data_IF_061323955824
#
_entry.id   IF_061323955824
#
_cell.length_a   1.000
_cell.length_b   1.000
_cell.length_c   1.000
_cell.angle_alpha   90.00
_cell.angle_beta   90.00
_cell.angle_gamma   90.00
#
_symmetry.space_group_name_H-M   'P 1'
#
loop_
_entity.id
_entity.type
_entity.pdbx_description
1 polymer ?
#
# COMPACT_ATOMS: atom_id res chain seq x y z
N UNK A 1 -34.01 14.28 20.95
CA UNK A 1 -35.03 13.71 20.21
C UNK A 1 -34.51 12.80 19.51
N UNK A 2 -35.33 11.78 19.31
CA UNK A 2 -34.60 10.50 17.97
C UNK A 2 -34.55 11.09 17.10
N UNK A 3 -34.73 11.67 16.30
CA UNK A 3 -34.70 12.55 15.30
C UNK A 3 -33.36 12.94 14.79
N UNK A 4 -32.78 13.72 15.73
CA UNK A 4 -31.33 14.24 15.85
C UNK A 4 -30.58 13.21 16.10
N UNK A 5 -30.48 11.86 16.75
CA UNK A 5 -29.61 10.74 16.51
C UNK A 5 -29.61 10.41 15.62
N UNK A 6 -30.81 9.78 14.73
CA UNK A 6 -30.78 9.18 12.99
C UNK A 6 -30.23 9.92 12.42
N UNK A 7 -30.43 11.46 12.46
CA UNK A 7 -30.09 12.16 11.17
C UNK A 7 -28.11 12.22 11.74
N UNK A 8 -28.19 12.12 12.46
CA UNK A 8 -26.37 11.55 13.36
C UNK A 8 -26.01 10.47 12.80
N UNK A 9 -26.61 9.41 12.36
CA UNK A 9 -26.27 8.21 12.49
C UNK A 9 -25.81 8.21 11.29
N UNK A 10 -27.17 8.65 10.29
CA UNK A 10 -26.92 8.70 8.45
C UNK A 10 -26.12 9.54 8.09
N UNK A 11 -25.78 10.89 8.64
CA UNK A 11 -24.82 11.69 8.35
C UNK A 11 -22.88 10.63 9.04
N UNK A 12 -22.86 9.80 9.71
CA UNK A 12 -21.66 9.17 10.00
C UNK A 12 -21.83 7.89 9.24
N UNK A 13 -22.57 7.24 9.03
CA UNK A 13 -22.54 6.28 7.78
C UNK A 13 -22.13 7.20 6.61
N UNK A 14 -23.12 7.95 5.79
CA UNK A 14 -22.32 8.76 4.56
C UNK A 14 -21.24 8.75 4.78
N UNK A 15 -20.39 9.63 5.86
CA UNK A 15 -18.88 9.82 5.75
C UNK A 15 -18.35 8.77 5.82
N UNK A 16 -18.74 7.30 6.51
CA UNK A 16 -18.17 6.50 6.41
C UNK A 16 -18.08 5.89 4.74
N UNK A 17 -19.34 5.49 4.23
CA UNK A 17 -19.38 5.42 2.91
C UNK A 17 -18.25 6.23 2.04
N UNK A 18 -18.09 7.41 1.92
CA UNK A 18 -17.46 8.06 1.32
C UNK A 18 -15.84 7.71 1.62
N UNK A 19 -15.79 7.64 2.87
CA UNK A 19 -14.18 7.67 3.44
C UNK A 19 -13.70 6.17 2.25
N UNK A 20 -14.54 5.04 2.56
CA UNK A 20 -14.31 3.96 1.96
C UNK A 20 -13.87 3.93 0.01
N UNK A 21 -15.21 4.56 -0.50
CA UNK A 21 -14.77 5.09 -1.59
C UNK A 21 -13.17 5.54 -1.67
N UNK A 22 -12.71 6.71 -1.05
CA UNK A 22 -11.35 7.24 -1.36
C UNK A 22 -10.32 6.14 -1.00
N UNK A 23 -10.76 5.41 -0.27
CA UNK A 23 -9.65 4.44 -0.16
C UNK A 23 -9.31 2.99 -1.14
N UNK A 24 -11.06 3.11 -1.82
CA UNK A 24 -10.36 2.24 -3.43
C UNK A 24 -10.13 2.84 -4.04
N UNK A 25 -10.83 4.20 -4.72
CA UNK A 25 -9.69 4.62 -5.36
C UNK A 25 -7.85 5.09 -5.10
N UNK A 26 -7.79 5.34 -4.06
CA UNK A 26 -6.26 5.26 -3.65
C UNK A 26 -5.87 3.66 -3.97
N UNK A 27 -6.51 2.64 -3.53
CA UNK A 27 -5.77 1.34 -3.83
C UNK A 27 -5.75 1.24 -5.55
N UNK A 28 -6.30 1.60 -6.46
CA UNK A 28 -6.46 0.98 -7.49
C UNK A 28 -5.59 2.26 -8.23
N UNK A 29 -4.37 3.28 -7.28
CA UNK A 29 -3.44 4.12 -7.92
C UNK A 29 -2.03 3.38 -7.31
N UNK A 30 -1.92 2.29 -6.54
CA UNK A 30 -1.26 1.85 -6.26
C UNK A 30 0.09 0.72 -7.41
N UNK A 31 1.04 0.56 -7.09
CA UNK A 31 2.03 -0.18 -8.08
C UNK A 31 1.77 -2.01 -7.73
N UNK A 32 0.45 -2.38 -7.10
CA UNK A 32 0.08 -4.04 -6.55
C UNK A 32 -1.08 -4.68 -7.63
N UNK A 33 -0.86 -5.90 -7.37
CA UNK A 33 -1.70 -6.74 -8.24
C UNK A 33 -3.12 -6.39 -7.70
N UNK A 34 -3.98 -6.30 -8.40
CA UNK A 34 -5.50 -6.24 -8.05
C UNK A 34 -5.99 -7.26 -6.90
N UNK A 35 -5.23 -8.85 -7.26
CA UNK A 35 -5.63 -9.72 -6.36
C UNK A 35 -4.62 -9.70 -5.05
N UNK A 36 -4.17 -9.13 -4.83
CA UNK A 36 -3.20 -8.33 -3.43
C UNK A 36 -4.12 -7.50 -2.79
N UNK A 37 -4.42 -6.62 -3.48
CA UNK A 37 -4.97 -5.07 -3.25
C UNK A 37 -6.30 -5.66 -2.60
N UNK A 38 -7.22 -6.42 -2.95
CA UNK A 38 -8.52 -6.75 -2.49
C UNK A 38 -8.49 -7.80 -1.35
N UNK A 39 -7.10 -7.90 -0.52
CA UNK A 39 -6.26 -8.41 0.12
C UNK A 39 -6.04 -7.69 1.46
N UNK A 40 -6.17 -6.37 1.20
CA UNK A 40 -5.49 -5.08 1.85
C UNK A 40 -6.43 -4.33 2.29
N UNK A 41 -5.82 -4.15 3.95
CA UNK A 41 -7.14 -3.25 4.78
C UNK A 41 -6.35 -1.75 4.35
N UNK A 42 -7.13 -1.07 5.09
CA UNK A 42 -7.30 1.08 5.05
C UNK A 42 -5.86 1.16 5.53
N UNK A 43 -5.37 0.05 6.64
CA UNK A 43 -3.94 0.77 7.01
C UNK A 43 -3.07 0.01 6.40
N UNK A 44 -3.09 -1.15 5.54
CA UNK A 44 -1.76 -1.15 4.66
C UNK A 44 -1.80 -0.65 3.25
N UNK A 45 -2.98 -0.32 2.89
CA UNK A 45 -3.51 0.68 1.95
C UNK A 45 -2.80 2.08 2.14
N UNK A 46 -2.47 2.37 3.43
CA UNK A 46 -1.80 3.88 3.75
C UNK A 46 -0.44 3.61 3.83
N UNK A 47 0.18 2.22 4.39
CA UNK A 47 1.52 2.09 4.13
C UNK A 47 2.14 1.83 3.10
N UNK A 48 1.83 0.98 2.14
CA UNK A 48 2.01 1.25 0.46
C UNK A 48 1.54 2.27 -0.11
N UNK A 49 0.86 3.09 0.19
CA UNK A 49 1.01 4.71 -0.61
C UNK A 49 2.25 5.33 -0.21
N UNK A 50 2.17 5.48 1.04
CA UNK A 50 3.23 6.32 1.87
C UNK A 50 5.01 5.77 1.36
N UNK A 51 4.95 4.19 1.76
CA UNK A 51 6.25 3.99 0.99
C UNK A 51 6.32 3.85 -0.55
N UNK A 52 5.50 3.88 -1.32
CA UNK A 52 5.84 4.57 -3.07
C UNK A 52 5.64 6.12 -3.08
N UNK A 53 5.22 6.78 -2.34
CA UNK A 53 5.85 7.84 -2.12
C UNK A 53 7.04 8.46 -2.24
N UNK A 54 7.56 7.23 -1.45
CA UNK A 54 8.84 7.84 -0.68
C UNK A 54 9.71 7.22 -1.50
N UNK A 55 9.60 5.85 -1.99
CA UNK A 55 9.70 5.63 -3.25
C UNK A 55 10.37 6.36 -4.46
N UNK A 56 9.35 7.18 -5.05
CA UNK A 56 9.29 7.70 -6.09
C UNK A 56 9.84 9.29 -5.91
N UNK A 57 10.13 9.50 -4.91
CA UNK A 57 10.84 10.83 -4.34
C UNK A 57 12.57 10.44 -4.25
N UNK A 58 12.82 9.21 -3.83
CA UNK A 58 14.27 8.56 -3.94
C UNK A 58 14.88 8.43 -5.43
N UNK A 59 13.96 7.34 -6.09
CA UNK A 59 14.69 7.12 -7.28
C UNK A 59 13.68 7.94 -8.40
N UNK A 60 12.62 9.12 -8.15
CA UNK A 60 12.74 9.39 -9.28
C UNK A 60 11.65 8.37 -10.08
N UNK A 61 11.21 9.55 -11.27
CA UNK A 61 9.86 8.39 -11.83
C UNK A 61 10.87 7.42 -13.19
N UNK A 62 11.98 7.15 -12.47
CA UNK A 62 12.60 6.05 -13.33
C UNK A 62 12.18 4.72 -13.58
N UNK A 63 12.08 4.19 -15.28
CA UNK A 63 11.62 3.66 -15.45
C UNK A 63 12.03 2.55 -14.66
N UNK A 64 10.91 1.24 -15.08
CA UNK A 64 11.20 -0.54 -14.19
C UNK A 64 12.38 -0.77 -14.33
N UNK A 65 13.17 -1.19 -12.99
CA UNK A 65 14.11 -1.64 -12.94
C UNK A 65 14.11 -3.02 -13.70
N UNK A 66 15.07 -3.55 -13.97
CA UNK A 66 15.11 -4.60 -15.24
C UNK A 66 14.69 -6.00 -14.26
N UNK A 67 13.69 -6.79 -14.74
CA UNK A 67 13.43 -8.30 -13.87
C UNK A 67 14.50 -9.31 -13.55
N UNK A 68 15.44 -9.23 -15.11
CA UNK A 68 16.59 -9.63 -14.60
C UNK A 68 17.87 -9.31 -13.68
N UNK A 69 17.50 -8.37 -12.92
CA UNK A 69 18.28 -7.85 -11.56
C UNK A 69 17.83 -8.54 -10.60
N UNK A 70 16.99 -8.62 -10.15
CA UNK A 70 15.97 -9.29 -9.31
C UNK A 70 16.51 -10.80 -9.04
N UNK A 71 16.50 -11.15 -10.54
CA UNK A 71 16.44 -12.88 -10.61
C UNK A 71 17.74 -13.32 -10.09
N UNK A 72 19.11 -12.33 -10.66
CA UNK A 72 20.41 -12.62 -10.40
C UNK A 72 20.90 -12.50 -9.21
N UNK A 73 20.24 -11.88 -8.19
CA UNK A 73 20.41 -11.67 -7.05
C UNK A 73 19.27 -12.91 -6.37
N UNK A 74 20.59 -14.11 -5.39
CA UNK A 74 20.01 -15.10 -4.74
C UNK A 74 19.78 -14.21 -3.11
N UNK A 75 18.52 -13.77 -3.06
CA UNK A 75 18.51 -12.80 -2.17
C UNK A 75 16.95 -12.08 -2.95
N UNK A 76 17.00 -11.47 -1.60
CA UNK A 76 16.00 -10.40 -1.85
C UNK A 76 16.56 -8.31 -1.24
N UNK A 77 15.88 -7.69 -1.97
CA UNK A 77 16.32 -6.32 -1.34
C UNK A 77 15.73 -5.85 -0.28
N UNK A 78 15.89 -5.01 0.76
CA UNK A 78 15.19 -4.29 1.57
C UNK A 78 15.71 -2.95 1.48
N UNK A 79 14.81 -1.81 1.62
CA UNK A 79 14.77 -0.35 1.56
C UNK A 79 14.56 -0.06 3.24
N UNK A 80 15.33 0.30 3.91
CA UNK A 80 15.17 0.99 5.49
C UNK A 80 15.65 2.29 5.25
N UNK A 81 14.89 2.74 5.87
CA UNK A 81 15.04 4.54 6.23
C UNK A 81 16.03 4.49 7.63
N UNK A 82 16.53 5.59 7.90
CA UNK A 82 17.44 5.87 8.79
C UNK A 82 16.65 5.71 9.96
N UNK A 83 15.15 5.71 10.26
CA UNK A 83 14.54 5.66 11.75
C UNK A 83 13.68 3.84 11.68
N UNK A 84 14.53 3.48 10.76
CA UNK A 84 14.20 1.96 11.34
C UNK A 84 12.50 1.09 10.20
N UNK A 85 12.18 2.50 9.34
CA UNK A 85 10.96 2.07 8.86
C UNK A 85 11.24 1.39 7.13
N UNK A 86 10.96 0.27 7.34
CA UNK A 86 10.78 -0.76 6.06
C UNK A 86 9.94 -0.18 4.55
N UNK A 87 10.87 0.44 3.83
CA UNK A 87 10.07 1.54 2.88
C UNK A 87 9.74 0.50 1.54
N UNK A 88 10.16 -0.57 1.18
CA UNK A 88 10.57 -1.36 0.33
C UNK A 88 11.11 -2.52 0.75
N UNK A 89 10.43 -4.11 0.05
CA UNK A 89 10.80 -5.15 -0.28
C UNK A 89 10.66 -6.42 -1.41
N UNK A 90 11.64 -6.62 -2.14
CA UNK A 90 11.93 -7.01 -3.57
C UNK A 90 10.61 -8.53 -3.15
N UNK A 91 9.82 -8.49 -4.22
CA UNK A 91 9.01 -10.10 -4.30
C UNK A 91 9.58 -11.41 -3.43
N UNK A 92 10.97 -11.60 -4.16
CA UNK A 92 11.61 -12.83 -3.67
C UNK A 92 11.72 -13.35 -2.30
N UNK A 93 11.45 -11.80 -1.36
CA UNK A 93 11.56 -12.77 0.04
C UNK A 93 10.85 -13.44 0.53
N UNK A 94 9.55 -13.89 -0.77
CA UNK A 94 8.72 -14.27 -0.68
C UNK A 94 9.49 -16.33 -0.22
N UNK A 95 10.01 -15.96 -1.08
CA UNK A 95 11.51 -17.15 -1.30
C UNK A 95 12.23 -17.94 0.00
N UNK A 96 12.31 -16.99 0.62
CA UNK A 96 13.35 -16.61 1.82
C UNK A 96 12.81 -16.83 3.07
N UNK A 97 11.64 -15.63 3.27
CA UNK A 97 11.20 -15.92 4.42
C UNK A 97 9.72 -16.19 4.72
N UNK A 98 9.14 -16.70 3.63
CA UNK A 98 7.72 -17.22 3.27
C UNK A 98 6.92 -16.23 3.61
N UNK A 99 7.58 -14.71 3.35
CA UNK A 99 6.46 -13.41 3.79
C UNK A 99 6.35 -12.67 2.45
N UNK A 100 4.86 -12.27 2.41
CA UNK A 100 4.04 -11.63 1.19
C UNK A 100 5.09 -10.40 0.89
N UNK A 101 5.11 -10.06 0.13
CA UNK A 101 5.43 -8.52 -0.20
C UNK A 101 4.04 -7.60 0.10
#
# INVERSE_FOLDING_TARGET
TEKRKEKSRDAARSRRGKESEVFDQLGQCLPVAPSTLAQLDKASIMRVAISHLRLRKLFGFQDKMDSFYSKAVEGFLLLVTSNGDLTYVSESVSLHLGLTQ
#
